data_IF_596257296900
#
_entry.id   IF_596257296900
#
_cell.length_a   1.000
_cell.length_b   1.000
_cell.length_c   1.000
_cell.angle_alpha   90.00
_cell.angle_beta   90.00
_cell.angle_gamma   90.00
#
_symmetry.space_group_name_H-M   'P 1'
#
loop_
_entity.id
_entity.type
_entity.pdbx_description
1 polymer ?
#
# COMPACT_ATOMS: atom_id res chain seq x y z
N UNK A 1 8.56 -19.43 45.67
CA UNK A 1 8.92 -19.44 44.69
C UNK A 1 10.27 -19.51 44.72
N UNK A 2 10.91 -20.95 44.17
CA UNK A 2 12.61 -21.45 44.50
C UNK A 2 12.84 -20.60 42.95
N UNK A 3 14.38 -20.73 42.71
CA UNK A 3 15.48 -20.17 41.79
C UNK A 3 14.56 -20.74 40.18
N UNK A 4 14.53 -22.15 40.60
CA UNK A 4 14.23 -22.85 39.24
C UNK A 4 12.87 -22.17 38.77
N UNK A 5 11.69 -22.09 39.73
CA UNK A 5 10.33 -22.00 39.03
C UNK A 5 10.44 -20.47 38.36
N UNK A 6 11.59 -19.47 39.27
CA UNK A 6 11.84 -17.92 38.48
C UNK A 6 12.68 -18.25 36.87
N UNK A 7 13.40 -19.42 36.93
CA UNK A 7 14.26 -19.43 35.66
C UNK A 7 12.82 -19.97 34.14
N UNK A 8 12.18 -21.06 35.17
CA UNK A 8 11.10 -21.34 33.90
C UNK A 8 10.25 -20.47 33.04
N UNK A 9 9.66 -19.38 34.29
CA UNK A 9 8.94 -18.20 33.50
C UNK A 9 9.91 -17.33 33.17
N UNK A 10 11.02 -16.67 33.00
CA UNK A 10 11.67 -16.25 32.09
C UNK A 10 11.85 -16.60 30.87
N UNK A 11 12.52 -18.04 30.85
CA UNK A 11 12.24 -18.82 29.15
C UNK A 11 11.06 -18.53 29.04
N UNK A 12 10.05 -18.87 29.48
CA UNK A 12 8.61 -18.39 28.90
C UNK A 12 8.29 -17.49 28.64
N UNK A 13 8.93 -16.17 28.89
CA UNK A 13 8.43 -15.00 29.34
C UNK A 13 9.11 -14.49 28.10
N UNK A 14 10.41 -15.02 27.37
CA UNK A 14 11.48 -14.55 26.24
C UNK A 14 10.78 -15.42 24.98
N UNK A 15 10.23 -16.53 24.91
CA UNK A 15 10.16 -16.91 24.31
C UNK A 15 9.02 -16.55 23.39
N UNK A 16 7.70 -16.12 24.42
CA UNK A 16 6.54 -15.31 24.19
C UNK A 16 6.87 -13.97 23.38
N UNK A 17 7.72 -13.32 24.08
CA UNK A 17 8.08 -11.83 23.46
C UNK A 17 9.01 -12.03 22.43
N UNK A 18 9.65 -13.20 21.92
CA UNK A 18 10.24 -12.99 20.79
C UNK A 18 9.42 -13.26 19.72
N UNK A 19 8.01 -14.29 19.91
CA UNK A 19 7.34 -14.85 19.03
C UNK A 19 6.62 -13.43 18.54
N UNK A 20 5.75 -12.82 19.71
CA UNK A 20 5.48 -11.29 19.28
C UNK A 20 5.83 -10.58 18.96
N UNK A 21 6.85 -10.24 18.88
CA UNK A 21 7.82 -9.11 18.10
C UNK A 21 8.36 -9.44 16.70
N UNK A 22 8.26 -11.07 16.31
CA UNK A 22 8.41 -11.73 15.03
C UNK A 22 7.24 -11.49 14.45
N UNK A 23 6.19 -11.38 14.98
CA UNK A 23 4.65 -11.54 14.50
C UNK A 23 4.40 -9.96 14.10
N UNK A 24 4.90 -9.11 14.73
CA UNK A 24 4.48 -7.52 14.35
C UNK A 24 5.26 -7.00 13.16
N UNK A 25 6.93 -7.21 13.41
CA UNK A 25 7.91 -7.15 12.37
C UNK A 25 7.11 -7.71 10.95
N UNK A 26 7.00 -9.38 10.86
CA UNK A 26 6.09 -9.33 9.57
C UNK A 26 5.13 -8.84 8.87
N UNK A 27 4.04 -8.24 10.27
CA UNK A 27 2.76 -7.76 9.56
C UNK A 27 3.37 -6.18 9.07
N UNK A 28 4.25 -5.53 9.96
CA UNK A 28 4.28 -4.19 9.36
C UNK A 28 5.20 -4.32 8.19
N UNK A 29 6.12 -5.32 7.68
CA UNK A 29 6.79 -5.66 6.60
C UNK A 29 5.55 -5.58 4.98
N UNK A 30 4.70 -6.44 5.71
CA UNK A 30 4.01 -7.00 4.72
C UNK A 30 3.21 -5.69 4.40
N UNK A 31 2.30 -4.97 5.48
CA UNK A 31 1.49 -3.73 4.84
C UNK A 31 2.38 -2.71 4.53
N UNK A 32 3.47 -2.85 4.76
CA UNK A 32 4.30 -1.66 4.17
C UNK A 32 4.05 -2.10 2.75
N UNK A 33 4.80 -3.44 1.97
CA UNK A 33 4.81 -4.05 0.92
C UNK A 33 3.38 -3.37 -0.04
N UNK A 34 2.10 -3.80 0.67
CA UNK A 34 0.60 -3.42 0.04
C UNK A 34 0.27 -2.18 -0.26
N UNK A 35 0.55 -1.25 1.01
CA UNK A 35 0.42 -0.05 0.73
C UNK A 35 1.25 0.50 -0.77
N UNK A 36 2.23 0.53 -0.61
CA UNK A 36 3.07 0.78 -1.11
C UNK A 36 3.04 0.00 -2.76
N UNK A 37 2.54 -1.01 -3.12
CA UNK A 37 1.76 -1.28 -4.19
C UNK A 37 0.29 -0.85 -4.64
N UNK A 38 -0.87 -1.16 -3.81
CA UNK A 38 -1.41 0.24 -4.07
C UNK A 38 -0.73 1.67 -4.45
N UNK A 39 -0.23 2.18 -3.80
CA UNK A 39 0.08 3.72 -4.10
C UNK A 39 0.79 3.73 -6.05
N UNK A 40 1.54 2.64 -6.31
CA UNK A 40 2.00 2.24 -7.66
C UNK A 40 0.78 2.16 -8.20
N UNK A 41 -0.34 1.18 -7.85
CA UNK A 41 -1.38 1.30 -9.01
C UNK A 41 -2.34 2.96 -9.35
N UNK A 42 -2.61 3.68 -7.57
CA UNK A 42 -2.95 4.84 -7.68
C UNK A 42 -2.26 5.49 -8.84
N UNK A 43 -0.96 5.62 -8.65
CA UNK A 43 -0.33 6.78 -9.27
C UNK A 43 -0.88 6.26 -10.94
N UNK A 44 -0.70 5.00 -11.52
CA UNK A 44 -0.86 4.57 -12.49
C UNK A 44 -2.23 4.61 -13.07
N UNK A 45 -3.55 4.90 -12.17
CA UNK A 45 -4.91 5.45 -12.24
C UNK A 45 -4.98 6.31 -12.68
N UNK A 46 -4.14 7.64 -12.27
CA UNK A 46 -3.84 9.07 -12.27
C UNK A 46 -3.78 9.00 -13.48
N UNK A 47 -2.37 8.45 -14.14
CA UNK A 47 -1.77 8.89 -15.01
C UNK A 47 -2.41 8.47 -16.58
N UNK A 48 -3.39 7.69 -16.20
CA UNK A 48 -4.40 7.29 -17.48
C UNK A 48 -5.79 7.97 -17.27
N UNK A 49 -6.30 8.88 -16.14
CA UNK A 49 -7.13 9.97 -16.09
C UNK A 49 -6.39 11.18 -16.65
N UNK A 50 -5.55 11.59 -16.84
CA UNK A 50 -5.17 12.68 -17.25
C UNK A 50 -4.80 12.62 -18.64
N UNK A 51 -4.12 11.53 -19.10
CA UNK A 51 -4.30 10.86 -20.72
C UNK A 51 -5.92 10.86 -21.03
N UNK A 52 -6.40 10.46 -20.72
CA UNK A 52 -8.14 10.50 -20.87
C UNK A 52 -8.64 12.12 -21.03
N UNK A 53 -8.55 12.44 -19.77
CA UNK A 53 -9.04 14.13 -20.18
C UNK A 53 -8.42 15.11 -21.07
N UNK A 54 -7.01 14.33 -21.37
CA UNK A 54 -6.30 15.41 -21.95
C UNK A 54 -6.86 14.86 -23.95
N UNK A 55 -7.04 13.84 -24.01
CA UNK A 55 -8.00 13.10 -25.15
C UNK A 55 -8.83 13.27 -25.47
N UNK A 56 -10.18 13.71 -24.20
CA UNK A 56 -11.10 13.85 -24.81
C UNK A 56 -11.44 15.37 -24.68
N UNK A 57 -10.77 16.00 -24.09
CA UNK A 57 -10.71 17.81 -24.05
C UNK A 57 -10.59 17.97 -25.59
N UNK A 58 -8.79 17.26 -26.39
CA UNK A 58 -8.92 17.80 -27.46
C UNK A 58 -9.49 17.12 -28.56
N UNK A 59 -9.99 16.22 -28.27
CA UNK A 59 -11.42 15.35 -29.17
C UNK A 59 -12.49 16.38 -29.25
N UNK A 60 -13.00 16.86 -28.39
CA UNK A 60 -14.47 17.69 -28.38
C UNK A 60 -13.67 19.23 -28.84
N UNK A 61 -12.75 19.54 -28.84
CA UNK A 61 -12.04 20.74 -29.65
C UNK A 61 -12.06 21.13 -31.14
N UNK A 62 -11.59 19.64 -31.62
CA UNK A 62 -11.60 19.26 -32.81
C UNK A 62 -12.81 19.36 -33.55
N UNK A 63 -13.62 18.71 -32.73
CA UNK A 63 -15.03 17.91 -33.50
C UNK A 63 -16.29 19.81 -33.62
N UNK A 64 -15.64 20.25 -32.47
CA UNK A 64 -16.29 21.86 -32.24
C UNK A 64 -15.82 22.32 -33.71
N UNK A 65 -14.26 22.56 -33.94
CA UNK A 65 -14.06 23.54 -34.87
C UNK A 65 -14.49 22.85 -36.43
N UNK A 66 -14.27 21.65 -36.52
CA UNK A 66 -14.96 20.80 -37.70
C UNK A 66 -16.76 21.07 -38.09
N UNK A 67 -17.39 20.77 -37.30
CA UNK A 67 -18.57 21.45 -37.30
C UNK A 67 -19.13 22.66 -37.44
N UNK A 68 -17.91 23.80 -37.17
CA UNK A 68 -18.35 25.14 -37.34
C UNK A 68 -17.77 25.91 -38.77
N UNK A 69 -17.22 24.75 -39.08
CA UNK A 69 -16.64 25.31 -40.86
C UNK A 69 -17.55 24.63 -42.10
N UNK A 70 -18.33 23.74 -41.84
CA UNK A 70 -19.69 23.34 -42.47
C UNK A 70 -20.59 24.04 -41.72
#
# INVERSE_FOLDING_TARGET
MGPFEVAVVAIIAGVALSAFKHHKENRESVQSEEVTQLKAELTKLQQRVETLETIVTDKSYQLGDEINRL
#
